data_IF_397780781322
#
_entry.id   IF_397780781322
#
_cell.length_a   1.000
_cell.length_b   1.000
_cell.length_c   1.000
_cell.angle_alpha   90.00
_cell.angle_beta   90.00
_cell.angle_gamma   90.00
#
_symmetry.space_group_name_H-M   'P 1'
#
loop_
_entity.id
_entity.type
_entity.pdbx_description
1 polymer ?
#
# COMPACT_ATOMS: atom_id res chain seq x y z
N UNK A 1 2.61 -36.44 0.12
CA UNK A 1 2.30 -35.70 0.75
C UNK A 1 3.46 -34.43 0.72
N UNK A 2 3.20 -32.91 0.01
CA UNK A 2 4.04 -31.85 -0.73
C UNK A 2 3.94 -31.24 0.69
N UNK A 3 5.32 -31.54 1.50
CA UNK A 3 5.67 -30.15 2.37
C UNK A 3 6.67 -29.27 1.29
N UNK A 4 5.78 -27.87 1.21
CA UNK A 4 6.22 -26.90 0.07
C UNK A 4 5.46 -25.83 0.05
N UNK A 5 5.99 -24.52 0.54
CA UNK A 5 4.92 -23.34 0.93
C UNK A 5 4.16 -23.24 -0.62
N UNK A 6 3.11 -23.27 0.19
CA UNK A 6 1.88 -22.97 -1.20
C UNK A 6 1.97 -21.55 -1.35
N UNK A 7 2.29 -21.73 -2.59
CA UNK A 7 2.30 -20.02 -3.27
C UNK A 7 1.81 -18.86 -2.07
N UNK A 8 2.16 -18.33 -1.96
CA UNK A 8 1.70 -16.75 -0.72
C UNK A 8 0.51 -16.27 -1.36
N UNK A 9 -0.17 -17.10 -0.42
CA UNK A 9 -1.70 -16.83 -0.45
C UNK A 9 -2.59 -15.22 -0.62
N UNK A 10 -2.82 -14.43 -1.41
CA UNK A 10 -2.73 -13.32 -1.30
C UNK A 10 -3.63 -12.64 0.18
N UNK A 11 -4.66 -13.74 0.61
CA UNK A 11 -5.27 -13.55 1.93
C UNK A 11 -4.75 -13.31 3.16
N UNK A 12 -3.45 -14.36 3.45
CA UNK A 12 -2.76 -14.42 4.47
C UNK A 12 -1.42 -13.31 4.46
N UNK A 13 -1.24 -12.54 2.83
CA UNK A 13 -0.47 -11.21 2.70
C UNK A 13 -1.50 -9.99 3.33
N UNK A 14 -2.66 -10.03 2.81
CA UNK A 14 -3.46 -9.09 3.50
C UNK A 14 -4.00 -8.48 4.91
N UNK A 15 -3.70 -10.14 5.22
CA UNK A 15 -4.27 -10.41 7.12
C UNK A 15 -2.99 -9.79 7.46
N UNK A 16 -2.14 -9.72 7.23
CA UNK A 16 -0.24 -9.49 7.65
C UNK A 16 -0.57 -8.47 7.63
N UNK A 17 -1.09 -7.60 7.02
CA UNK A 17 -0.77 -5.75 6.89
C UNK A 17 -2.32 -5.27 7.91
N UNK A 18 -3.12 -5.87 7.47
CA UNK A 18 -4.36 -5.63 8.75
C UNK A 18 -4.02 -5.72 10.11
N UNK A 19 -3.43 -6.95 9.93
CA UNK A 19 -2.58 -7.18 11.69
C UNK A 19 -1.61 -6.60 12.31
N UNK A 20 -0.74 -6.11 11.30
CA UNK A 20 0.52 -4.84 11.33
C UNK A 20 0.15 -3.56 11.82
N UNK A 21 -1.33 -2.92 10.96
CA UNK A 21 -1.74 -1.67 11.10
C UNK A 21 -2.84 -1.54 12.66
N UNK A 22 -3.12 -3.03 12.84
CA UNK A 22 -4.21 -3.01 13.73
C UNK A 22 -3.15 -2.77 15.03
N UNK A 23 -2.02 -3.15 15.16
CA UNK A 23 -0.68 -3.67 16.34
C UNK A 23 -0.19 -2.12 16.72
N UNK A 24 0.42 -1.59 15.33
CA UNK A 24 1.04 0.17 15.47
C UNK A 24 0.18 1.41 15.47
N UNK A 25 -1.12 1.24 15.34
CA UNK A 25 -2.03 2.20 14.59
C UNK A 25 -3.33 1.76 15.00
N UNK A 26 -4.00 1.09 16.40
CA UNK A 26 -5.26 0.81 16.69
C UNK A 26 -6.09 1.18 17.03
N UNK A 27 -6.14 2.91 17.31
CA UNK A 27 -7.28 3.99 17.09
C UNK A 27 -7.16 4.20 15.98
N UNK A 28 -6.47 4.11 14.76
CA UNK A 28 -6.78 3.98 13.43
C UNK A 28 -7.13 2.90 12.57
N UNK A 29 -7.33 1.78 12.88
CA UNK A 29 -7.42 0.74 12.50
C UNK A 29 -9.44 0.32 12.78
N UNK A 30 -9.60 1.21 12.06
CA UNK A 30 -11.05 1.50 11.71
C UNK A 30 -11.53 0.06 11.14
N UNK A 31 -12.94 -0.46 11.09
CA UNK A 31 -13.82 -1.01 9.89
C UNK A 31 -13.27 -0.90 8.94
N UNK A 32 -13.34 0.50 8.12
CA UNK A 32 -13.27 1.13 7.21
C UNK A 32 -12.28 1.34 5.92
N UNK A 33 -11.06 1.57 7.40
CA UNK A 33 -9.93 1.18 6.74
C UNK A 33 -9.19 -0.05 6.32
N UNK A 34 -9.77 -1.13 7.41
CA UNK A 34 -9.76 -2.49 7.12
C UNK A 34 -10.11 -2.76 5.19
N UNK A 35 -11.24 -2.21 5.27
CA UNK A 35 -11.71 -2.56 4.06
C UNK A 35 -11.12 -1.87 3.30
N UNK A 36 -10.41 -0.60 3.48
CA UNK A 36 -10.15 -0.27 1.91
C UNK A 36 -8.21 -0.51 1.97
N UNK A 37 -7.79 -0.83 2.93
CA UNK A 37 -6.95 -2.16 2.85
C UNK A 37 -6.91 -3.47 2.32
N UNK A 38 -8.18 -3.93 2.35
CA UNK A 38 -8.22 -5.17 1.45
C UNK A 38 -8.48 -4.75 -0.01
N UNK A 39 -8.95 -4.17 -0.20
CA UNK A 39 -9.65 -3.15 -1.43
C UNK A 39 -8.37 -3.11 -2.29
N UNK A 40 -7.39 -2.75 -1.51
CA UNK A 40 -6.07 -2.17 -2.23
C UNK A 40 -5.01 -3.45 -2.55
N UNK A 41 -4.89 -3.95 -1.30
CA UNK A 41 -3.96 -5.12 -1.01
C UNK A 41 -4.13 -6.73 -1.73
N UNK A 42 -5.17 -6.84 -1.65
CA UNK A 42 -5.94 -7.61 -2.14
C UNK A 42 -5.94 -8.12 -4.06
N UNK A 43 -6.04 -7.22 -4.63
CA UNK A 43 -5.81 -6.43 -6.20
C UNK A 43 -4.09 -7.22 -6.10
N UNK A 44 -3.34 -5.59 -5.33
CA UNK A 44 -1.71 -5.39 -5.44
C UNK A 44 -1.22 -7.48 -5.51
N UNK A 45 -1.27 -8.38 -4.13
CA UNK A 45 -1.00 -9.15 -4.04
C UNK A 45 -1.42 -10.41 -4.85
N UNK A 46 -2.32 -10.31 -5.85
CA UNK A 46 -3.16 -11.39 -6.62
C UNK A 46 -2.64 -11.29 -7.67
N UNK A 47 -2.47 -9.56 -7.99
CA UNK A 47 -1.06 -9.46 -9.33
C UNK A 47 0.34 -9.28 -9.40
N UNK A 48 0.81 -10.21 -8.02
CA UNK A 48 2.00 -9.82 -7.45
C UNK A 48 3.17 -9.18 -8.02
N UNK A 49 2.24 -7.51 -7.30
CA UNK A 49 2.54 -6.17 -7.48
C UNK A 49 3.47 -6.27 -5.95
N UNK A 50 4.78 -5.62 -6.01
CA UNK A 50 5.35 -5.41 -4.53
C UNK A 50 4.11 -4.41 -3.74
N UNK A 51 4.06 -5.07 -2.62
CA UNK A 51 3.24 -4.62 -1.85
C UNK A 51 4.43 -3.55 -1.06
N UNK A 52 3.66 -1.85 -1.81
CA UNK A 52 4.85 -0.67 -0.97
C UNK A 52 3.85 0.48 -0.95
N UNK A 53 4.42 1.47 0.03
CA UNK A 53 3.74 2.66 0.17
C UNK A 53 3.37 3.11 -1.24
N UNK A 54 4.68 3.40 -2.33
CA UNK A 54 4.24 3.68 -3.48
C UNK A 54 3.81 3.17 -4.39
N UNK A 55 3.57 1.70 -4.39
CA UNK A 55 2.84 0.96 -5.38
C UNK A 55 1.23 1.45 -4.78
N UNK A 56 0.93 1.46 -3.68
CA UNK A 56 -0.27 1.95 -2.80
C UNK A 56 -0.40 2.75 -3.91
N UNK A 57 -0.17 4.17 -3.39
CA UNK A 57 -0.19 5.38 -4.11
C UNK A 57 -0.20 5.37 -5.21
N UNK A 58 0.49 4.60 -6.08
CA UNK A 58 0.35 4.56 -7.79
C UNK A 58 -1.07 3.71 -7.76
N UNK A 59 -1.21 2.98 -7.42
CA UNK A 59 -2.47 1.84 -7.29
C UNK A 59 -3.79 3.20 -7.16
N UNK A 60 -4.21 4.04 -6.40
CA UNK A 60 -4.76 5.20 -6.29
C UNK A 60 -4.37 6.00 -7.53
N UNK A 61 -3.20 6.81 -7.86
CA UNK A 61 -3.29 7.76 -8.54
C UNK A 61 -3.40 7.68 -10.01
N UNK A 62 -2.73 6.43 -10.19
CA UNK A 62 -2.69 6.08 -11.93
C UNK A 62 -3.50 5.00 -12.39
N UNK A 63 -5.02 5.72 -12.80
CA UNK A 63 -6.18 4.79 -13.21
C UNK A 63 -5.60 3.59 -14.48
N UNK A 64 -4.62 4.12 -15.34
CA UNK A 64 -4.03 2.95 -16.31
C UNK A 64 -3.24 1.68 -15.46
N UNK A 65 -2.90 1.99 -14.84
CA UNK A 65 -1.97 0.83 -13.89
C UNK A 65 -3.07 -0.21 -12.70
N UNK A 66 -4.00 0.74 -12.60
CA UNK A 66 -4.88 0.03 -11.42
C UNK A 66 -6.01 -0.78 -12.29
N UNK A 67 -5.99 -0.18 -13.57
CA UNK A 67 -7.06 -0.58 -14.57
C UNK A 67 -6.10 -2.08 -14.94
N UNK A 68 -4.98 -2.20 -15.27
CA UNK A 68 -3.76 -3.24 -15.79
C UNK A 68 -3.86 -3.88 -14.39
N UNK A 69 -3.69 -3.91 -12.92
CA UNK A 69 -3.73 -4.90 -11.85
C UNK A 69 -5.12 -5.72 -11.98
N UNK A 70 -6.65 -5.04 -12.40
CA UNK A 70 -7.87 -5.53 -11.72
C UNK A 70 -8.00 -6.80 -13.41
N UNK A 71 -7.51 -6.01 -14.40
CA UNK A 71 -7.39 -7.40 -15.41
C UNK A 71 -6.79 -8.76 -15.06
N UNK A 72 -6.51 -8.88 -14.05
CA UNK A 72 -5.65 -10.44 -13.69
C UNK A 72 -6.56 -10.93 -13.21
N UNK A 73 -6.57 -11.66 -13.70
CA UNK A 73 -7.98 -13.10 -13.53
C UNK A 73 -7.93 -13.23 -12.32
N UNK A 74 -7.03 -13.56 -11.37
CA UNK A 74 -7.00 -14.00 -9.98
C UNK A 74 -7.92 -13.37 -9.33
N UNK A 75 -8.01 -11.88 -9.68
CA UNK A 75 -9.04 -11.28 -8.64
C UNK A 75 -10.16 -11.41 -8.58
N UNK A 76 -10.77 -10.89 -7.38
CA UNK A 76 -11.82 -11.07 -6.57
C UNK A 76 -13.13 -10.43 -7.44
N UNK A 77 -14.49 -10.70 -7.99
CA UNK A 77 -15.14 -9.80 -8.21
C UNK A 77 -15.58 -8.60 -7.76
N UNK A 78 -15.54 -9.01 -6.67
CA UNK A 78 -16.10 -7.38 -5.93
C UNK A 78 -15.27 -6.37 -6.07
N UNK A 79 -13.74 -6.61 -6.42
CA UNK A 79 -13.13 -5.92 -6.35
C UNK A 79 -13.06 -4.69 -7.64
N UNK A 80 -13.20 -5.71 -9.05
CA UNK A 80 -13.54 -5.86 -10.47
C UNK A 80 -14.67 -4.54 -10.72
N UNK A 81 -15.59 -4.40 -9.80
CA UNK A 81 -16.80 -4.26 -9.58
C UNK A 81 -16.87 -2.33 -9.00
N UNK A 82 -15.88 -2.42 -7.43
CA UNK A 82 -15.77 -1.52 -7.08
C UNK A 82 -15.16 -0.51 -7.32
N UNK A 83 -13.65 -0.97 -8.18
CA UNK A 83 -12.84 0.51 -9.04
C UNK A 83 -13.23 1.16 -10.03
N UNK A 84 -14.36 0.32 -10.70
CA UNK A 84 -14.83 1.23 -11.78
C UNK A 84 -15.51 2.23 -11.64
N UNK A 85 -16.25 2.33 -10.14
CA UNK A 85 -17.16 3.85 -9.47
C UNK A 85 -16.19 4.94 -9.23
N UNK A 86 -14.57 4.35 -9.34
CA UNK A 86 -13.42 5.63 -9.13
C UNK A 86 -12.33 5.84 -10.45
N UNK A 87 -13.02 5.91 -11.55
CA UNK A 87 -12.26 6.54 -13.01
C UNK A 87 -11.08 7.23 -12.92
N UNK A 88 -10.70 8.32 -11.97
CA UNK A 88 -9.85 9.00 -11.98
C UNK A 88 -9.07 8.42 -10.98
N UNK A 89 -7.57 9.57 -10.75
CA UNK A 89 -6.95 9.88 -9.81
C UNK A 89 -7.96 9.82 -8.44
N UNK A 90 -7.56 8.71 -7.60
CA UNK A 90 -8.14 8.49 -6.63
C UNK A 90 -7.42 9.00 -5.02
N UNK A 91 -7.83 10.51 -4.61
CA UNK A 91 -7.16 10.72 -3.21
C UNK A 91 -7.72 9.72 -1.97
N UNK A 92 -6.96 9.24 -1.29
CA UNK A 92 -7.01 8.98 -0.15
C UNK A 92 -7.83 9.02 0.85
N UNK A 93 -7.98 10.75 1.13
CA UNK A 93 -8.86 11.28 1.82
C UNK A 93 -10.19 10.90 1.46
N UNK A 94 -10.54 11.09 -0.11
CA UNK A 94 -11.88 10.21 0.10
C UNK A 94 -12.54 9.05 0.03
N UNK A 95 -11.69 8.34 0.36
CA UNK A 95 -11.77 6.98 0.70
C UNK A 95 -11.69 6.71 2.67
N UNK A 96 -11.21 7.20 3.36
CA UNK A 96 -11.02 7.32 4.75
C UNK A 96 -10.07 8.28 4.86
N UNK A 97 -10.31 8.75 6.23
CA UNK A 97 -9.13 10.32 6.55
C UNK A 97 -8.28 9.49 7.69
N UNK A 98 -8.34 8.18 7.88
CA UNK A 98 -7.12 7.68 8.74
C UNK A 98 -6.10 6.29 7.62
N UNK A 99 -7.09 6.23 6.43
CA UNK A 99 -5.92 5.62 5.53
C UNK A 99 -5.39 6.24 4.94
N UNK A 100 -5.70 7.68 4.65
CA UNK A 100 -5.44 8.52 3.76
C UNK A 100 -4.11 8.96 5.40
N UNK A 101 -3.77 9.28 6.14
CA UNK A 101 -2.98 9.60 7.64
C UNK A 101 -2.25 8.36 7.16
N UNK A 102 -2.46 7.60 7.02
CA UNK A 102 -1.06 5.88 6.77
C UNK A 102 -0.65 6.17 6.16
N UNK A 103 -1.26 6.34 4.90
CA UNK A 103 -0.63 6.16 3.33
C UNK A 103 0.62 7.50 3.35
N UNK A 104 0.56 8.69 3.63
CA UNK A 104 0.77 9.91 4.01
C UNK A 104 1.83 10.11 4.72
N UNK A 105 1.52 9.82 5.84
CA UNK A 105 3.05 9.95 7.02
C UNK A 105 4.01 8.45 6.24
N UNK A 106 3.61 7.68 5.87
CA UNK A 106 4.79 6.83 5.49
C UNK A 106 5.35 7.10 4.38
N UNK A 107 4.60 7.59 3.13
CA UNK A 107 5.67 8.36 2.19
C UNK A 107 6.41 9.80 2.49
N UNK A 108 5.93 10.21 3.45
CA UNK A 108 6.78 11.49 4.21
C UNK A 108 7.69 10.80 4.71
N UNK A 109 7.82 9.95 5.51
CA UNK A 109 9.22 10.10 6.09
C UNK A 109 9.66 9.04 5.07
N UNK A 110 9.24 8.24 3.95
CA UNK A 110 10.09 7.64 2.54
C UNK A 110 10.93 8.88 2.23
N UNK A 111 10.59 9.94 2.04
CA UNK A 111 11.07 10.96 1.08
C UNK A 111 12.08 11.59 1.79
N UNK A 112 12.07 12.08 3.22
CA UNK A 112 12.81 12.61 4.10
C UNK A 112 13.83 11.36 4.48
N UNK A 113 13.76 10.21 4.33
CA UNK A 113 14.64 9.36 4.47
C UNK A 113 15.53 9.22 3.29
N UNK A 114 15.18 9.79 1.80
CA UNK A 114 16.15 9.80 0.96
C UNK A 114 16.85 11.15 0.91
N UNK A 115 16.53 11.65 1.78
CA UNK A 115 16.94 13.39 1.85
C UNK A 115 18.62 13.26 2.48
N UNK A 116 19.23 12.07 3.60
CA UNK A 116 20.20 11.87 4.44
C UNK A 116 21.31 10.90 3.44
N UNK A 117 22.37 11.59 3.27
CA UNK A 117 23.42 11.80 4.57
C UNK A 117 24.22 13.12 4.42
N UNK A 118 24.27 13.64 5.29
CA UNK A 118 24.85 14.69 5.52
C UNK A 118 25.80 14.70 6.50
N UNK A 119 26.78 13.85 6.00
CA UNK A 119 28.05 13.57 6.32
C UNK A 119 28.75 15.15 7.09
N UNK A 120 29.02 15.06 7.98
CA UNK A 120 30.06 16.61 8.65
C UNK A 120 30.86 16.43 8.04
N UNK A 121 31.25 16.93 6.89
CA UNK A 121 32.75 17.71 6.03
C UNK A 121 33.50 17.64 7.36
N UNK A 122 34.83 16.98 7.80
CA UNK A 122 35.77 17.26 8.91
C UNK A 122 36.56 18.38 7.93
N UNK A 123 36.63 19.93 9.30
CA UNK A 123 37.30 20.86 9.17
C UNK A 123 38.59 20.66 8.47
N UNK A 124 39.24 20.20 7.37
CA UNK A 124 40.53 20.25 6.78
C UNK A 124 40.79 21.69 7.02
N UNK A 125 41.88 22.05 7.23
CA UNK A 125 42.66 23.18 7.44
C UNK A 125 42.37 23.93 8.60
N UNK A 126 43.62 23.85 9.38
CA UNK A 126 45.17 24.85 8.92
C UNK A 126 45.31 25.90 10.29
N UNK A 127 45.53 25.46 10.94
CA UNK A 127 47.03 26.01 11.75
C UNK A 127 48.08 25.30 12.88
#
# INVERSE_FOLDING_TARGET
MGFGPKAPDPQTGVQAVIDLISLLYPKRATPSVRYWLQAICEPLLTARAPLSFDTINRFLSQPDFRRHILENPGISEKWRELWPHYPGVVDPLQLDGDLAWLIHDRLTVLNESMETPNFPEKPDGDV
#
